data_IF_275466579311
#
_entry.id   IF_275466579311
#
_cell.length_a   1.000
_cell.length_b   1.000
_cell.length_c   1.000
_cell.angle_alpha   90.00
_cell.angle_beta   90.00
_cell.angle_gamma   90.00
#
_symmetry.space_group_name_H-M   'P 1'
#
loop_
_entity.id
_entity.type
_entity.pdbx_description
1 polymer ?
#
# COMPACT_ATOMS: atom_id res chain seq x y z
N UNK A 1 -14.03 -11.92 -5.34
CA UNK A 1 -12.78 -12.15 -6.23
C UNK A 1 -13.30 -10.79 -6.78
N UNK A 2 -12.30 -9.59 -6.48
CA UNK A 2 -11.91 -8.08 -7.14
C UNK A 2 -11.49 -8.77 -8.13
N UNK A 3 -12.03 -8.20 -9.17
CA UNK A 3 -11.75 -8.26 -10.69
C UNK A 3 -10.41 -7.25 -10.90
N UNK A 4 -9.38 -7.46 -12.01
CA UNK A 4 -8.54 -6.92 -12.16
C UNK A 4 -8.98 -5.51 -12.54
N UNK A 5 -8.45 -4.22 -12.31
CA UNK A 5 -8.92 -3.13 -12.40
C UNK A 5 -8.13 -2.12 -13.86
N UNK A 6 -7.60 -3.18 -14.72
CA UNK A 6 -6.88 -2.47 -15.74
C UNK A 6 -7.79 -2.01 -16.76
N UNK A 7 -7.49 -1.25 -17.45
CA UNK A 7 -7.54 -0.29 -19.05
C UNK A 7 -6.54 -0.44 -19.49
N UNK A 8 -6.94 -1.38 -21.19
CA UNK A 8 -6.37 -2.46 -21.66
C UNK A 8 -5.46 -1.42 -22.92
N UNK A 9 -5.66 0.19 -22.57
CA UNK A 9 -5.40 1.28 -23.68
C UNK A 9 -3.74 1.12 -23.32
N UNK A 10 -3.20 0.73 -24.71
CA UNK A 10 -1.43 1.46 -24.83
C UNK A 10 -1.61 2.87 -25.21
N UNK A 11 -0.83 4.07 -24.60
CA UNK A 11 0.14 3.76 -23.71
C UNK A 11 -0.33 3.96 -22.44
N UNK A 12 0.15 3.60 -21.71
CA UNK A 12 0.03 3.05 -19.87
C UNK A 12 0.34 4.43 -19.63
N UNK A 13 -0.37 5.49 -18.28
CA UNK A 13 0.45 6.08 -17.74
C UNK A 13 1.10 5.48 -16.35
N UNK A 14 0.86 4.69 -15.98
CA UNK A 14 1.80 3.87 -14.84
C UNK A 14 1.15 2.26 -14.62
N UNK A 15 2.20 1.80 -14.45
CA UNK A 15 1.67 0.30 -13.38
C UNK A 15 1.52 0.39 -12.03
N UNK A 16 0.35 -0.35 -11.49
CA UNK A 16 -0.36 -0.04 -10.19
C UNK A 16 -0.09 -1.93 -9.93
N UNK A 17 0.68 -1.30 -8.61
CA UNK A 17 1.01 -2.86 -8.03
C UNK A 17 0.51 -2.78 -6.50
N UNK A 18 -0.02 -3.94 -5.99
CA UNK A 18 -0.30 -3.68 -4.53
C UNK A 18 -1.49 -5.04 -3.73
N UNK A 19 -1.46 -4.47 -2.68
CA UNK A 19 -2.84 -5.06 -2.14
C UNK A 19 -4.34 -4.65 -2.49
N UNK A 20 -5.51 -4.96 -1.85
CA UNK A 20 -6.86 -4.60 -1.77
C UNK A 20 -7.01 -3.03 -1.89
N UNK A 21 -6.08 -2.07 -1.16
CA UNK A 21 -6.34 -0.93 -1.31
C UNK A 21 -5.34 -0.42 -2.44
N UNK A 22 -4.91 -0.57 -3.77
CA UNK A 22 -4.89 -0.60 -5.04
C UNK A 22 -6.10 -0.42 -5.51
N UNK A 23 -7.21 -1.29 -5.32
CA UNK A 23 -8.59 -0.97 -6.09
C UNK A 23 -9.24 0.13 -6.16
N UNK A 24 -9.15 1.38 -5.22
CA UNK A 24 -9.82 2.21 -5.49
C UNK A 24 -9.04 3.33 -6.25
N UNK A 25 -7.52 3.33 -5.84
CA UNK A 25 -7.38 4.10 -7.39
C UNK A 25 -6.93 3.55 -8.50
N UNK A 26 -7.03 1.93 -8.71
CA UNK A 26 -7.28 1.35 -10.05
C UNK A 26 -9.37 1.92 -10.28
N UNK A 27 -9.88 2.10 -9.62
CA UNK A 27 -11.11 2.50 -10.00
C UNK A 27 -11.39 3.97 -10.04
N UNK A 28 -10.62 4.77 -9.48
CA UNK A 28 -10.53 6.21 -9.68
C UNK A 28 -9.98 6.43 -11.37
N UNK A 29 -8.72 5.67 -11.59
CA UNK A 29 -8.13 5.54 -12.80
C UNK A 29 -9.08 5.31 -14.08
N UNK A 30 -9.99 4.38 -13.65
CA UNK A 30 -10.99 3.92 -14.89
C UNK A 30 -12.36 5.18 -15.14
N UNK A 31 -12.75 5.58 -14.03
CA UNK A 31 -13.32 6.60 -13.98
C UNK A 31 -13.21 7.95 -13.93
N UNK A 32 -11.80 7.93 -14.38
CA UNK A 32 -11.45 9.49 -15.31
C UNK A 32 -10.74 9.20 -16.64
N UNK A 33 -11.17 7.40 -17.13
CA UNK A 33 -10.63 7.22 -18.51
C UNK A 33 -8.87 7.56 -18.58
N UNK A 34 -8.41 7.15 -17.38
CA UNK A 34 -6.66 7.76 -17.46
C UNK A 34 -6.20 6.11 -17.57
N UNK A 35 -5.70 5.91 -18.79
CA UNK A 35 -4.73 4.49 -18.90
C UNK A 35 -3.60 3.88 -18.08
N UNK A 36 -3.77 2.53 -17.64
CA UNK A 36 -3.24 2.15 -16.55
C UNK A 36 -2.97 0.51 -16.73
N UNK A 37 -2.34 -0.06 -16.75
CA UNK A 37 -1.72 -1.32 -16.45
C UNK A 37 -1.93 -1.90 -14.77
N UNK A 38 -2.69 -2.59 -13.91
CA UNK A 38 -2.29 -3.55 -13.05
C UNK A 38 -3.31 -3.29 -11.91
N UNK A 39 -3.27 -3.82 -10.73
CA UNK A 39 -3.81 -3.80 -9.67
C UNK A 39 -3.95 -4.38 -8.30
N UNK A 40 -4.88 -5.17 -7.69
CA UNK A 40 -4.41 -5.81 -6.36
C UNK A 40 -3.86 -6.85 -6.86
N UNK A 41 -2.70 -7.30 -6.18
CA UNK A 41 -2.72 -8.46 -6.28
C UNK A 41 -2.95 -10.08 -5.17
N UNK A 42 -3.11 -9.01 -4.22
CA UNK A 42 -4.03 -10.21 -3.44
C UNK A 42 -4.61 -9.27 -2.02
N UNK A 43 -4.68 -9.67 -0.94
CA UNK A 43 -4.97 -8.91 0.47
C UNK A 43 -3.45 -8.27 1.23
N UNK A 44 -4.03 -7.33 1.87
CA UNK A 44 -2.92 -6.51 2.75
C UNK A 44 -2.39 -7.82 3.52
N UNK A 45 -2.63 -9.26 4.26
CA UNK A 45 -2.19 -9.99 4.40
C UNK A 45 -1.03 -10.85 3.80
N UNK A 46 -1.41 -11.09 2.65
CA UNK A 46 -0.40 -11.83 1.95
C UNK A 46 0.62 -11.02 1.43
N UNK A 47 1.30 -9.57 1.90
CA UNK A 47 2.26 -9.12 1.50
C UNK A 47 3.18 -8.95 2.99
N UNK A 48 2.43 -9.28 4.31
CA UNK A 48 3.11 -9.73 5.54
C UNK A 48 3.92 -10.56 5.31
N UNK A 49 5.50 -10.20 5.69
CA UNK A 49 6.55 -11.30 5.62
C UNK A 49 7.02 -11.29 4.17
N UNK A 50 8.06 -12.28 3.66
CA UNK A 50 8.85 -12.39 2.57
C UNK A 50 7.78 -12.73 1.81
N UNK A 51 7.55 -12.21 0.43
CA UNK A 51 7.04 -12.17 -0.78
C UNK A 51 6.85 -12.10 -1.60
N UNK A 52 8.73 -11.38 -2.35
CA UNK A 52 9.18 -11.17 -3.35
C UNK A 52 10.59 -11.54 -3.19
N UNK A 53 11.30 -11.63 -4.14
CA UNK A 53 12.49 -12.12 -4.02
C UNK A 53 13.50 -11.54 -5.08
N UNK A 54 14.69 -11.11 -4.50
CA UNK A 54 15.33 -10.13 -5.51
C UNK A 54 15.74 -10.38 -7.06
N UNK A 55 15.08 -11.56 -7.78
CA UNK A 55 15.38 -11.74 -8.72
C UNK A 55 13.69 -11.69 -9.56
N UNK A 56 12.86 -10.95 -8.86
CA UNK A 56 11.86 -10.19 -9.24
C UNK A 56 10.74 -11.14 -9.28
N UNK A 57 10.90 -11.72 -8.58
CA UNK A 57 9.33 -13.16 -8.43
C UNK A 57 9.35 -13.14 -7.30
N UNK A 58 7.30 -12.99 -7.66
CA UNK A 58 6.67 -13.69 -6.06
C UNK A 58 6.11 -15.12 -5.94
N UNK A 59 6.51 -15.38 -4.72
CA UNK A 59 6.77 -16.32 -3.92
C UNK A 59 5.39 -16.94 -3.89
N UNK A 60 4.57 -16.62 -4.47
CA UNK A 60 3.13 -17.31 -4.66
C UNK A 60 2.51 -17.34 -5.67
N UNK A 61 1.60 -18.28 -6.22
CA UNK A 61 1.46 -18.25 -7.59
C UNK A 61 1.00 -17.20 -8.53
N UNK A 62 -0.53 -17.31 -7.75
CA UNK A 62 -1.83 -16.10 -8.07
C UNK A 62 -0.93 -14.80 -8.14
N UNK A 63 -0.17 -14.15 -7.18
CA UNK A 63 0.38 -12.90 -7.53
C UNK A 63 1.61 -12.50 -8.59
N UNK A 64 2.10 -13.86 -8.79
CA UNK A 64 3.40 -14.33 -9.72
C UNK A 64 2.44 -14.10 -11.26
N UNK A 65 1.51 -14.69 -11.26
CA UNK A 65 0.56 -15.09 -12.34
C UNK A 65 0.29 -13.42 -13.07
N UNK A 66 -0.31 -12.94 -11.86
CA UNK A 66 -1.28 -11.05 -12.36
C UNK A 66 -0.25 -10.43 -12.86
N UNK A 67 1.31 -10.66 -11.66
CA UNK A 67 2.21 -9.44 -12.36
C UNK A 67 2.55 -9.54 -13.39
N UNK A 68 3.15 -10.87 -14.04
CA UNK A 68 3.01 -11.34 -15.19
C UNK A 68 2.31 -10.91 -16.49
N UNK A 69 0.96 -11.05 -16.04
CA UNK A 69 -0.12 -10.67 -16.92
C UNK A 69 -0.15 -9.15 -17.26
N UNK A 70 0.36 -8.43 -16.31
CA UNK A 70 0.32 -7.01 -16.02
C UNK A 70 1.66 -6.75 -17.12
N UNK A 71 2.95 -6.97 -16.93
CA UNK A 71 3.92 -6.89 -17.85
C UNK A 71 3.73 -7.20 -19.09
N UNK A 72 3.25 -8.28 -19.71
CA UNK A 72 2.90 -9.12 -20.66
C UNK A 72 2.15 -8.30 -21.82
N UNK A 73 0.98 -7.36 -20.66
CA UNK A 73 -0.04 -6.55 -21.40
C UNK A 73 0.75 -4.67 -21.96
N UNK A 74 1.75 -5.25 -20.78
CA UNK A 74 3.00 -3.83 -21.24
C UNK A 74 4.28 -4.11 -22.31
N UNK A 75 3.99 -5.20 -22.87
CA UNK A 75 5.04 -5.83 -23.75
C UNK A 75 6.42 -5.47 -23.24
N UNK A 76 6.66 -5.98 -21.79
CA UNK A 76 8.28 -5.76 -21.03
C UNK A 76 7.98 -7.24 -20.49
N UNK A 77 9.52 -7.33 -20.43
CA UNK A 77 10.20 -8.47 -19.59
C UNK A 77 10.18 -8.46 -18.04
N UNK A 78 10.19 -7.41 -17.26
CA UNK A 78 10.70 -7.54 -16.36
C UNK A 78 10.19 -5.91 -15.74
N UNK A 79 10.40 -5.37 -14.26
CA UNK A 79 10.69 -3.54 -14.10
C UNK A 79 11.65 -3.39 -14.40
N UNK A 80 13.06 -3.86 -14.82
CA UNK A 80 13.90 -3.19 -15.37
C UNK A 80 13.58 -2.82 -16.88
N UNK A 81 12.29 -3.10 -17.25
CA UNK A 81 11.95 -2.40 -18.75
C UNK A 81 11.26 -0.93 -19.02
N UNK A 82 10.23 -1.02 -17.82
CA UNK A 82 9.58 -0.03 -17.48
C UNK A 82 10.10 1.13 -17.94
N UNK A 83 9.30 2.07 -18.48
CA UNK A 83 9.59 3.40 -18.85
C UNK A 83 8.09 4.14 -18.06
N UNK A 84 7.79 3.72 -17.28
CA UNK A 84 6.42 4.49 -16.83
C UNK A 84 6.56 4.37 -15.27
N UNK A 85 6.45 5.18 -14.34
CA UNK A 85 6.25 4.90 -12.83
C UNK A 85 5.28 4.31 -12.59
N UNK A 86 5.33 3.45 -11.07
CA UNK A 86 5.35 2.49 -10.53
C UNK A 86 4.46 3.13 -9.51
N UNK A 87 2.96 2.90 -9.10
CA UNK A 87 2.02 3.58 -8.34
C UNK A 87 2.06 1.92 -6.90
N UNK A 88 2.52 1.80 -6.10
CA UNK A 88 2.60 0.51 -5.17
C UNK A 88 1.98 0.72 -3.66
N UNK A 89 1.09 -0.10 -3.75
CA UNK A 89 0.61 -0.08 -2.07
C UNK A 89 1.17 -1.18 -0.69
N UNK A 90 1.96 -1.92 -1.38
CA UNK A 90 2.62 -2.93 -0.79
C UNK A 90 3.07 -2.49 0.92
N UNK A 91 2.83 -3.33 1.54
CA UNK A 91 3.33 -3.04 2.92
C UNK A 91 2.22 -1.90 4.13
N UNK A 92 1.68 -1.30 3.08
CA UNK A 92 0.84 -0.12 3.49
C UNK A 92 -0.34 -0.79 4.45
N UNK A 93 -0.64 -1.70 4.50
CA UNK A 93 -1.77 -2.38 5.25
C UNK A 93 -1.64 -2.54 6.47
N UNK A 94 -1.54 -1.28 7.37
CA UNK A 94 -1.01 -1.13 8.74
C UNK A 94 -1.77 -1.82 9.72
N UNK A 95 -3.71 -1.81 9.33
CA UNK A 95 -4.44 -2.54 9.89
C UNK A 95 -4.24 -3.52 10.08
N UNK A 96 -3.09 -4.62 9.17
CA UNK A 96 -3.33 -6.31 9.55
C UNK A 96 -1.77 -6.34 10.38
N UNK A 97 -0.95 -5.23 10.52
CA UNK A 97 0.19 -5.53 11.30
C UNK A 97 -0.24 -5.25 12.78
N UNK A 98 -0.92 -4.18 12.90
CA UNK A 98 -1.97 -3.74 13.94
C UNK A 98 -2.94 -4.77 14.68
N UNK A 99 -3.19 -5.62 14.03
CA UNK A 99 -3.95 -6.67 14.54
C UNK A 99 -3.59 -6.88 15.93
N UNK A 100 -4.67 -6.79 17.12
CA UNK A 100 -4.64 -6.74 18.25
C UNK A 100 -3.70 -8.04 18.88
N UNK A 101 -4.00 -9.08 18.33
CA UNK A 101 -3.40 -10.35 18.48
C UNK A 101 -1.91 -10.36 18.47
N UNK A 102 -1.35 -9.71 17.33
CA UNK A 102 0.02 -9.12 17.28
C UNK A 102 0.78 -8.97 18.61
N UNK A 103 0.32 -7.82 19.36
CA UNK A 103 0.44 -7.48 20.28
C UNK A 103 0.38 -7.85 21.86
N UNK A 104 -0.16 -8.78 21.84
CA UNK A 104 -0.89 -9.14 23.42
C UNK A 104 0.50 -9.45 24.36
N UNK A 105 1.25 -9.84 23.88
CA UNK A 105 2.84 -10.04 24.55
C UNK A 105 3.03 -8.81 24.83
N UNK A 106 2.88 -7.61 24.25
CA UNK A 106 3.35 -6.24 24.75
C UNK A 106 2.37 -5.24 25.23
N UNK A 107 1.74 -6.35 25.36
CA UNK A 107 0.31 -5.41 26.52
C UNK A 107 0.47 -5.07 28.02
N UNK A 108 0.47 -3.94 28.23
CA UNK A 108 0.65 -3.89 30.01
C UNK A 108 -0.72 -4.39 30.89
N UNK A 109 -1.06 -4.26 32.02
CA UNK A 109 -1.81 -4.35 33.11
C UNK A 109 -3.48 -3.99 32.43
N UNK A 110 -3.59 -3.04 31.76
CA UNK A 110 -4.72 -2.46 31.46
C UNK A 110 -4.53 -2.43 30.33
N UNK A 111 -4.69 -3.73 29.09
CA UNK A 111 -4.39 -3.94 28.23
C UNK A 111 -4.11 -3.32 26.97
N UNK A 112 -3.25 -1.98 27.38
CA UNK A 112 -3.03 -1.42 26.44
C UNK A 112 -1.29 -1.11 26.04
N UNK A 113 -1.07 -0.94 24.61
CA UNK A 113 0.52 -1.18 24.46
C UNK A 113 0.99 0.55 24.60
N UNK A 114 1.72 0.24 25.94
CA UNK A 114 2.64 1.76 26.05
C UNK A 114 3.21 2.62 24.53
N UNK A 115 2.90 3.87 25.27
CA UNK A 115 3.66 4.57 24.30
C UNK A 115 5.14 4.53 24.35
N UNK A 116 6.01 4.45 25.47
CA UNK A 116 6.91 4.43 25.95
C UNK A 116 7.37 2.73 24.75
N UNK A 117 6.83 1.96 24.42
CA UNK A 117 7.30 0.73 24.03
C UNK A 117 7.16 1.00 22.09
N UNK A 118 5.97 1.83 21.70
CA UNK A 118 5.10 2.45 20.21
C UNK A 118 6.77 3.36 19.76
N UNK A 119 7.27 4.05 20.76
CA UNK A 119 8.39 5.04 20.42
C UNK A 119 10.04 3.87 20.41
N UNK A 120 10.05 2.92 20.85
CA UNK A 120 11.13 2.26 20.56
C UNK A 120 11.62 1.39 19.85
N UNK A 121 12.80 1.79 19.40
CA UNK A 121 13.42 1.24 18.65
C UNK A 121 13.27 -0.49 18.06
N UNK A 122 12.62 -1.44 19.58
CA UNK A 122 12.24 -2.61 18.96
C UNK A 122 10.68 -2.36 18.73
N UNK A 123 9.83 -1.62 18.63
CA UNK A 123 8.92 -1.61 17.74
C UNK A 123 9.04 -1.33 16.52
N UNK A 124 9.85 -0.61 16.26
CA UNK A 124 10.34 -0.30 14.69
C UNK A 124 10.98 -1.49 14.48
N UNK A 125 11.56 -1.87 14.73
CA UNK A 125 12.46 -3.18 14.12
C UNK A 125 11.19 -4.66 14.03
N UNK A 126 10.32 -4.41 15.23
CA UNK A 126 9.14 -5.90 14.34
C UNK A 126 8.42 -5.31 13.70
N UNK A 127 8.24 -4.04 13.59
CA UNK A 127 7.30 -3.17 12.03
C UNK A 127 8.43 -3.91 10.33
N UNK A 128 9.61 -3.18 11.13
CA UNK A 128 10.53 -3.55 9.76
C UNK A 128 10.32 -4.99 9.07
N UNK A 129 10.58 -5.89 10.21
CA UNK A 129 10.67 -7.61 9.95
C UNK A 129 9.40 -7.82 9.90
N UNK A 130 8.34 -6.89 10.00
CA UNK A 130 6.67 -7.50 9.09
C UNK A 130 6.76 -7.06 8.10
N UNK A 131 6.95 -5.76 7.89
CA UNK A 131 6.80 -5.30 6.64
C UNK A 131 7.75 -5.77 5.35
N UNK A 132 9.34 -6.34 6.15
CA UNK A 132 10.39 -6.73 5.34
C UNK A 132 10.36 -7.51 3.35
N UNK A 133 8.86 -7.96 3.38
CA UNK A 133 9.02 -8.30 1.72
C UNK A 133 8.39 -7.04 0.80
N UNK A 134 7.98 -5.86 1.56
CA UNK A 134 7.64 -4.74 0.94
C UNK A 134 8.45 -3.63 0.67
N UNK A 135 9.41 -3.73 1.77
CA UNK A 135 10.71 -2.59 1.93
C UNK A 135 11.64 -3.34 0.70
N UNK A 136 11.83 -5.10 0.31
CA UNK A 136 12.73 -5.38 -0.60
C UNK A 136 12.03 -5.28 -2.15
N UNK A 137 10.70 -5.30 -2.08
CA UNK A 137 10.22 -4.44 -3.39
C UNK A 137 10.33 -3.42 -3.62
N UNK A 138 10.16 -2.43 -3.32
CA UNK A 138 10.38 -1.13 -3.04
C UNK A 138 12.20 -0.77 -3.13
N UNK A 139 13.22 -0.91 -2.70
CA UNK A 139 14.54 -1.45 -2.57
C UNK A 139 14.52 -1.84 -3.66
N UNK A 140 14.59 -2.86 -4.45
CA UNK A 140 14.34 -3.51 -5.83
C UNK A 140 14.08 -2.54 -6.65
N UNK A 141 12.70 -1.76 -7.13
CA UNK A 141 12.56 -1.19 -7.72
C UNK A 141 13.11 0.61 -8.07
N UNK A 142 13.75 0.86 -6.80
CA UNK A 142 14.26 2.00 -6.57
C UNK A 142 15.51 1.79 -7.76
N UNK A 143 16.14 0.49 -6.77
CA UNK A 143 17.86 0.50 -7.50
C UNK A 143 17.89 -0.01 -8.94
N UNK A 144 16.13 -0.40 -9.84
CA UNK A 144 15.95 -0.20 -10.82
C UNK A 144 15.89 0.97 -11.92
N UNK A 145 15.95 2.21 -11.02
CA UNK A 145 15.73 3.79 -11.25
C UNK A 145 14.47 3.64 -11.84
N UNK A 146 13.17 2.92 -10.91
CA UNK A 146 11.85 3.02 -11.29
C UNK A 146 11.53 4.45 -10.49
N UNK A 147 10.44 4.98 -10.94
CA UNK A 147 9.74 6.25 -10.14
C UNK A 147 8.82 5.78 -9.53
N UNK A 148 8.94 5.44 -8.04
CA UNK A 148 7.52 4.71 -7.14
C UNK A 148 7.33 5.93 -6.38
N UNK A 149 5.87 5.53 -6.40
CA UNK A 149 4.71 6.27 -5.76
C UNK A 149 4.49 5.83 -5.18
N UNK A 150 3.84 5.89 -3.50
CA UNK A 150 3.14 4.86 -2.84
C UNK A 150 2.40 5.76 -2.04
N UNK A 151 1.28 5.49 -2.33
CA UNK A 151 -0.03 6.27 -1.78
C UNK A 151 -0.10 5.45 -0.39
N UNK A 152 -0.62 6.05 0.71
CA UNK A 152 -1.07 5.82 2.05
C UNK A 152 -2.40 5.53 2.22
N UNK A 153 -2.27 4.65 3.02
CA UNK A 153 -4.11 3.88 2.49
C UNK A 153 -4.91 4.93 3.46
N UNK A 154 -6.19 4.26 3.10
CA UNK A 154 -7.07 5.22 4.16
C UNK A 154 -6.84 4.71 5.42
N UNK A 155 -7.28 6.00 6.11
CA UNK A 155 -7.21 5.96 7.87
C UNK A 155 -8.12 5.49 8.63
N UNK A 156 -8.48 3.81 8.37
CA UNK A 156 -9.33 3.19 8.38
C UNK A 156 -9.09 1.92 9.74
N UNK A 157 -9.42 2.22 10.88
CA UNK A 157 -8.84 1.44 11.75
C UNK A 157 -10.22 0.17 11.65
N UNK A 158 -9.71 -0.83 11.38
CA UNK A 158 -10.92 -2.01 12.12
C UNK A 158 -10.96 -2.38 13.26
N UNK A 159 -12.20 -2.63 14.28
CA UNK A 159 -12.23 -3.14 15.58
C UNK A 159 -11.55 -4.20 16.09
N UNK A 160 -10.61 -4.88 14.84
CA UNK A 160 -9.80 -6.07 15.20
C UNK A 160 -8.10 -5.50 15.10
N UNK A 161 -8.06 -4.17 15.06
CA UNK A 161 -6.91 -3.54 14.87
C UNK A 161 -6.72 -2.90 16.36
N UNK A 162 -5.57 -2.38 16.61
CA UNK A 162 -5.13 -1.58 17.94
C UNK A 162 -5.04 -0.40 17.15
N UNK A 163 -5.56 0.91 17.39
CA UNK A 163 -5.26 2.06 16.33
C UNK A 163 -4.17 2.88 16.90
N UNK A 164 -3.45 2.74 18.36
CA UNK A 164 -2.34 3.19 18.48
C UNK A 164 -1.19 2.74 17.90
N UNK A 165 -0.76 1.55 18.11
CA UNK A 165 -0.05 0.48 17.15
C UNK A 165 -0.42 1.04 15.19
N UNK A 166 -1.45 0.93 15.25
CA UNK A 166 -1.65 1.51 13.49
C UNK A 166 -1.31 2.87 13.02
N UNK A 167 -1.25 3.96 13.65
CA UNK A 167 -0.29 5.02 14.02
C UNK A 167 0.90 5.11 13.75
N UNK A 168 1.14 4.49 14.99
CA UNK A 168 2.84 3.98 14.99
C UNK A 168 3.18 3.01 14.07
N UNK A 169 2.72 2.13 13.70
CA UNK A 169 3.71 1.31 12.67
C UNK A 169 3.19 1.96 11.16
N UNK A 170 2.67 2.77 10.64
CA UNK A 170 2.62 3.94 9.54
C UNK A 170 3.44 4.62 9.66
N UNK A 171 3.66 5.45 10.90
CA UNK A 171 5.05 6.24 10.89
C UNK A 171 6.43 5.79 10.71
N UNK A 172 6.52 4.56 10.87
CA UNK A 172 7.27 3.66 10.85
C UNK A 172 7.62 3.13 9.53
N UNK A 173 6.45 2.63 8.65
CA UNK A 173 6.52 2.62 7.51
C UNK A 173 7.01 3.92 6.27
N UNK A 174 6.28 4.53 7.01
CA UNK A 174 6.53 6.12 5.92
C UNK A 174 7.72 6.64 6.08
N UNK A 175 8.40 6.42 7.55
CA UNK A 175 9.83 6.86 7.11
C UNK A 175 11.05 6.00 6.55
N UNK A 176 10.38 4.86 6.69
CA UNK A 176 11.14 3.51 5.51
C UNK A 176 11.40 4.15 4.71
N UNK A 177 9.97 4.22 3.49
CA UNK A 177 9.70 4.33 2.01
C UNK A 177 10.49 5.62 2.07
N UNK A 178 9.82 6.83 2.99
CA UNK A 178 10.69 8.01 2.28
C UNK A 178 12.53 7.90 2.46
N UNK A 179 13.13 7.12 3.15
CA UNK A 179 14.45 6.72 3.33
C UNK A 179 15.36 6.36 2.50
N UNK A 180 14.28 5.42 1.53
CA UNK A 180 14.46 4.63 0.30
C UNK A 180 14.58 5.32 -1.14
N UNK A 181 13.74 6.72 -1.05
CA UNK A 181 13.46 7.68 -1.77
C UNK A 181 12.13 7.83 -2.87
N UNK A 182 11.36 7.28 -2.14
CA UNK A 182 9.83 6.57 -2.62
C UNK A 182 9.05 7.75 -2.25
N UNK A 183 8.17 8.22 -3.59
CA UNK A 183 7.36 9.38 -3.08
C UNK A 183 6.04 8.66 -2.51
N UNK A 184 5.45 8.99 -1.81
CA UNK A 184 4.97 8.95 -0.53
C UNK A 184 3.86 10.01 -0.79
N UNK A 185 2.90 9.33 -1.28
CA UNK A 185 1.35 9.94 -1.37
C UNK A 185 0.21 10.32 -0.03
N UNK A 186 0.73 11.24 0.86
CA UNK A 186 0.21 11.59 2.26
C UNK A 186 -0.55 12.04 1.96
N UNK A 187 -2.31 11.97 1.88
CA UNK A 187 -3.80 12.76 2.15
C UNK A 187 -4.31 12.59 3.53
N UNK A 188 -3.63 12.06 4.55
CA UNK A 188 -4.13 12.37 5.98
C UNK A 188 -4.85 13.57 6.30
N UNK A 189 -3.75 14.69 6.21
CA UNK A 189 -4.36 16.18 6.43
C UNK A 189 -5.74 16.43 5.67
N UNK A 190 -5.97 15.56 4.48
CA UNK A 190 -7.06 16.22 3.86
C UNK A 190 -8.53 15.41 3.88
N UNK A 191 -8.11 14.45 4.63
CA UNK A 191 -9.52 13.17 4.37
C UNK A 191 -9.71 12.58 5.94
N UNK A 192 -8.69 12.77 6.87
CA UNK A 192 -9.62 13.04 8.20
C UNK A 192 -9.89 13.90 8.78
N UNK A 193 -11.04 13.35 9.92
CA UNK A 193 -11.42 14.41 10.96
C UNK A 193 -10.47 14.39 12.21
N UNK A 194 -10.92 15.35 13.32
CA UNK A 194 -10.44 15.98 14.40
C UNK A 194 -9.76 14.46 15.29
N UNK A 195 -10.14 13.31 14.94
CA UNK A 195 -10.01 11.98 15.63
C UNK A 195 -8.40 11.30 15.38
N UNK A 196 -8.03 11.96 13.72
CA UNK A 196 -7.13 11.06 12.91
C UNK A 196 -7.72 10.10 12.24
N UNK A 197 -9.23 9.76 12.41
CA UNK A 197 -10.16 8.75 11.12
C UNK A 197 -10.36 9.11 10.63
N UNK A 198 -10.95 8.17 9.41
CA UNK A 198 -11.04 9.11 7.99
C UNK A 198 -12.32 9.47 7.94
N UNK A 199 -12.89 10.36 7.32
CA UNK A 199 -14.06 11.14 7.55
C UNK A 199 -15.18 9.75 6.64
N UNK A 200 -16.21 10.07 7.26
CA UNK A 200 -17.31 9.03 6.45
C UNK A 200 -17.45 9.20 5.03
N UNK A 201 -17.38 10.54 4.66
CA UNK A 201 -16.92 10.69 2.60
C UNK A 201 -16.35 9.87 2.25
N UNK A 202 -15.52 9.67 2.65
CA UNK A 202 -14.56 8.91 1.62
C UNK A 202 -14.28 7.21 1.49
N UNK A 203 -14.91 6.78 2.98
CA UNK A 203 -14.95 5.76 3.41
C UNK A 203 -16.09 5.05 2.37
N UNK A 204 -15.54 3.15 1.88
CA UNK A 204 -16.59 2.55 1.51
C UNK A 204 -17.88 2.27 2.85
N UNK A 205 -19.32 2.01 2.35
CA UNK A 205 -20.09 2.11 3.45
C UNK A 205 -20.29 0.43 4.28
N UNK A 206 -19.72 -0.62 3.40
CA UNK A 206 -20.09 -2.14 4.31
C UNK A 206 -18.98 -2.61 4.50
N UNK A 207 -17.88 -1.47 4.50
CA UNK A 207 -16.22 -2.45 4.69
C UNK A 207 -15.67 -1.78 5.50
N UNK A 208 -14.65 -2.04 6.49
CA UNK A 208 -13.86 -1.18 7.42
C UNK A 208 -12.63 -0.82 7.62
N UNK A 209 -12.21 -0.67 6.04
CA UNK A 209 -10.55 -1.35 5.94
C UNK A 209 -10.49 -0.25 4.56
N UNK A 210 -11.27 -0.20 3.64
CA UNK A 210 -11.05 0.32 2.14
C UNK A 210 -11.96 1.50 2.19
N UNK A 211 -10.96 2.84 1.13
CA UNK A 211 -11.52 3.86 0.69
C UNK A 211 -12.83 3.64 -0.51
N UNK A 212 -13.75 4.43 -0.56
CA UNK A 212 -14.43 4.95 -1.91
C UNK A 212 -13.55 5.44 -3.34
N UNK A 213 -14.50 5.16 -4.00
CA UNK A 213 -14.35 6.23 -5.32
C UNK A 213 -13.87 7.35 -4.93
N UNK A 214 -14.72 8.40 -4.03
CA UNK A 214 -14.29 9.83 -3.68
C UNK A 214 -12.66 10.09 -2.94
N UNK A 215 -12.39 8.59 -1.99
CA UNK A 215 -10.76 8.59 -1.42
C UNK A 215 -10.33 8.72 -2.89
N UNK A 216 -10.14 7.35 -4.07
CA UNK A 216 -9.78 6.91 -5.16
C UNK A 216 -9.15 8.33 -5.97
N UNK A 217 -10.22 9.07 -6.01
CA UNK A 217 -9.92 10.17 -6.96
C UNK A 217 -9.47 11.53 -6.22
N UNK A 218 -9.27 11.60 -4.92
CA UNK A 218 -8.18 12.36 -4.42
C UNK A 218 -6.64 12.14 -4.68
N UNK A 219 -6.57 10.65 -3.94
CA UNK A 219 -5.12 9.79 -4.32
C UNK A 219 -4.78 9.88 -6.01
N UNK A 220 -5.72 9.92 -7.16
CA UNK A 220 -5.27 9.57 -8.43
C UNK A 220 -5.20 11.70 -9.04
N UNK A 221 -5.86 12.64 -8.30
CA UNK A 221 -5.24 13.66 -8.16
C UNK A 221 -4.12 14.54 -7.72
N UNK A 222 -3.66 13.58 -6.35
CA UNK A 222 -2.46 14.04 -6.16
C UNK A 222 -1.42 13.10 -6.90
N UNK A 223 -1.53 11.82 -7.78
CA UNK A 223 -0.54 11.44 -8.71
C UNK A 223 -0.30 12.41 -9.97
N UNK A 224 -1.51 12.81 -10.07
CA UNK A 224 -1.44 13.22 -11.60
C UNK A 224 -0.89 15.03 -11.46
N UNK A 225 -0.96 15.68 -10.38
CA UNK A 225 -0.26 16.70 -9.53
C UNK A 225 1.14 16.58 -9.58
N UNK A 226 1.57 15.58 -9.41
CA UNK A 226 3.11 14.94 -9.28
C UNK A 226 3.82 14.47 -10.62
N UNK A 227 2.55 14.47 -11.86
CA UNK A 227 2.96 14.35 -12.74
C UNK A 227 3.33 12.69 -13.05
N UNK A 228 2.40 12.25 -12.84
CA UNK A 228 1.30 10.83 -13.34
C UNK A 228 1.02 11.28 -14.52
#
# INVERSE_FOLDING_TARGET
>A
MTTPCSTTTTPARFLLLGDSHAGCVGQAAQAAELPFVGGPLGSGRDFLGPFFDTDGTFRREEPQRLYREFLDTLDVSGLAALSIPVVCTFGLSAHTVATRQNWDLYRDRHGTVPDTFLDSRLFADLVRATVRGALAFYDHAVTLGLRVLAPLPPQRVPGTSDPDVFFAAQDVVVDELTARGVELVDLRSRVVDATGLQRPAFCKADDTIHGNLAFGRLVLSELLDRGL
#
